data_IF_981281974277
#
_entry.id   IF_981281974277
#
_cell.length_a   1.000
_cell.length_b   1.000
_cell.length_c   1.000
_cell.angle_alpha   90.00
_cell.angle_beta   90.00
_cell.angle_gamma   90.00
#
_symmetry.space_group_name_H-M   'P 1'
#
loop_
_entity.id
_entity.type
_entity.pdbx_description
1 polymer ?
#
# COMPACT_ATOMS: atom_id res chain seq x y z
N UNK A 1 -75.86 -30.02 14.85
CA UNK A 1 -75.04 -30.20 14.49
C UNK A 1 -73.52 -29.99 13.63
N UNK A 2 -72.62 -29.41 13.94
CA UNK A 2 -71.90 -28.52 12.64
C UNK A 2 -71.84 -29.55 11.60
N UNK A 3 -71.94 -29.88 10.58
CA UNK A 3 -71.25 -30.96 9.39
C UNK A 3 -70.18 -31.20 9.29
N UNK A 4 -69.64 -32.34 9.05
CA UNK A 4 -68.15 -32.58 9.14
C UNK A 4 -67.82 -32.25 7.89
N UNK A 5 -68.28 -32.26 6.90
CA UNK A 5 -67.89 -31.26 5.50
C UNK A 5 -67.36 -29.79 5.72
N UNK A 6 -67.97 -29.17 7.24
CA UNK A 6 -67.44 -27.44 7.25
C UNK A 6 -66.43 -27.92 8.21
N UNK A 7 -66.25 -28.64 8.59
CA UNK A 7 -64.71 -28.68 10.28
C UNK A 7 -64.07 -29.12 9.13
N UNK A 8 -63.87 -29.92 8.37
CA UNK A 8 -62.88 -30.85 7.10
C UNK A 8 -62.61 -29.45 6.25
N UNK A 9 -63.40 -28.25 5.49
CA UNK A 9 -63.27 -27.07 4.75
C UNK A 9 -62.26 -26.16 5.75
N UNK A 10 -62.61 -26.31 7.07
CA UNK A 10 -62.03 -25.16 7.60
C UNK A 10 -60.56 -25.33 7.90
N UNK A 11 -60.20 -27.05 8.13
CA UNK A 11 -58.93 -27.30 8.66
C UNK A 11 -58.02 -27.32 7.44
N UNK A 12 -59.15 -27.53 5.88
CA UNK A 12 -58.17 -27.35 4.21
C UNK A 12 -57.99 -25.66 4.71
N UNK A 13 -59.07 -24.76 4.85
CA UNK A 13 -58.72 -23.64 4.52
C UNK A 13 -57.61 -22.56 5.34
N UNK A 14 -57.46 -23.16 6.83
CA UNK A 14 -56.46 -22.68 7.81
C UNK A 14 -54.78 -23.52 7.43
N UNK A 15 -54.93 -24.67 6.82
CA UNK A 15 -53.59 -25.20 6.31
C UNK A 15 -53.09 -24.44 5.02
N UNK A 16 -54.05 -23.99 4.20
CA UNK A 16 -53.88 -23.40 2.75
C UNK A 16 -53.57 -21.79 3.31
N UNK A 17 -53.85 -21.08 4.43
CA UNK A 17 -53.69 -19.71 5.25
C UNK A 17 -51.99 -19.70 5.76
N UNK A 18 -51.93 -20.99 6.54
CA UNK A 18 -50.37 -20.97 6.82
C UNK A 18 -49.24 -21.18 5.82
N UNK A 19 -49.94 -22.18 4.92
CA UNK A 19 -48.50 -22.39 3.96
C UNK A 19 -48.64 -21.15 3.32
N UNK A 20 -49.87 -20.47 2.83
CA UNK A 20 -49.44 -19.06 1.84
C UNK A 20 -48.87 -18.27 2.81
N UNK A 21 -49.31 -18.26 3.90
CA UNK A 21 -48.27 -16.90 4.73
C UNK A 21 -46.81 -17.25 5.08
N UNK A 22 -46.34 -18.88 5.20
CA UNK A 22 -45.26 -19.58 5.10
C UNK A 22 -44.53 -19.21 3.98
N UNK A 23 -44.95 -18.82 3.01
CA UNK A 23 -44.57 -18.89 1.49
C UNK A 23 -44.47 -17.21 1.29
N UNK A 24 -45.11 -16.25 1.67
CA UNK A 24 -45.09 -15.09 1.80
C UNK A 24 -43.91 -14.68 2.88
N UNK A 25 -43.72 -14.94 4.07
CA UNK A 25 -42.78 -14.75 4.79
C UNK A 25 -41.05 -15.25 4.24
N UNK A 26 -41.50 -16.61 3.87
CA UNK A 26 -39.98 -16.54 3.10
C UNK A 26 -39.85 -15.66 1.72
N UNK A 27 -40.57 -15.28 0.71
CA UNK A 27 -40.48 -14.47 -0.47
C UNK A 27 -39.80 -12.96 0.23
N UNK A 28 -40.59 -12.60 1.30
CA UNK A 28 -39.78 -11.24 2.18
C UNK A 28 -38.84 -11.47 2.52
N UNK A 29 -38.73 -12.66 3.14
CA UNK A 29 -37.31 -13.06 3.64
C UNK A 29 -36.15 -12.77 2.27
N UNK A 30 -36.50 -13.80 1.08
CA UNK A 30 -35.46 -13.44 -0.13
C UNK A 30 -35.40 -12.34 -0.91
N UNK A 31 -36.33 -11.75 -0.88
CA UNK A 31 -36.70 -10.14 -0.96
C UNK A 31 -35.29 -9.02 -0.39
N UNK A 32 -35.47 -9.36 0.51
CA UNK A 32 -34.46 -8.71 2.20
C UNK A 32 -33.48 -8.94 1.62
N UNK A 33 -32.93 -10.25 1.24
CA UNK A 33 -31.60 -11.15 0.79
C UNK A 33 -30.68 -10.21 -0.17
N UNK A 34 -31.94 -10.11 -1.40
CA UNK A 34 -31.24 -9.35 -2.67
C UNK A 34 -31.05 -8.29 -2.37
N UNK A 35 -32.03 -7.19 -1.65
CA UNK A 35 -31.69 -6.10 -1.50
C UNK A 35 -30.39 -5.65 -0.93
N UNK A 36 -29.89 -6.45 0.21
CA UNK A 36 -28.94 -6.82 1.16
C UNK A 36 -27.73 -6.95 0.14
N UNK A 37 -27.88 -7.84 -1.14
CA UNK A 37 -26.83 -8.04 -1.51
C UNK A 37 -26.78 -7.48 -2.83
N UNK A 38 -27.85 -6.66 -3.41
CA UNK A 38 -28.07 -5.58 -4.11
C UNK A 38 -27.27 -4.44 -3.73
N UNK A 39 -27.13 -3.90 -2.16
CA UNK A 39 -26.66 -2.81 -1.78
C UNK A 39 -25.61 -2.83 -1.33
N UNK A 40 -25.42 -4.12 -0.83
CA UNK A 40 -23.75 -4.14 0.12
C UNK A 40 -23.14 -5.11 -0.64
N UNK A 41 -23.43 -6.83 -0.91
CA UNK A 41 -22.51 -7.26 -1.65
C UNK A 41 -22.14 -7.52 -2.98
N UNK A 42 -22.98 -6.82 -4.04
CA UNK A 42 -22.71 -6.42 -5.45
C UNK A 42 -21.61 -5.11 -5.42
N UNK A 43 -22.11 -4.10 -4.34
CA UNK A 43 -20.77 -3.14 -4.76
C UNK A 43 -19.03 -3.50 -3.76
N UNK A 44 -19.73 -4.30 -3.06
CA UNK A 44 -18.34 -5.07 -2.08
C UNK A 44 -17.20 -5.96 -3.64
N UNK A 45 -18.27 -6.93 -3.93
CA UNK A 45 -17.59 -7.16 -4.81
C UNK A 45 -16.68 -7.02 -6.22
N UNK A 46 -17.68 -5.58 -6.62
CA UNK A 46 -17.04 -4.84 -7.54
C UNK A 46 -15.36 -3.99 -6.86
N UNK A 47 -15.78 -3.71 -5.83
CA UNK A 47 -14.41 -2.65 -5.14
C UNK A 47 -13.69 -3.86 -4.95
N UNK A 48 -13.83 -4.98 -4.59
CA UNK A 48 -13.09 -6.11 -4.47
C UNK A 48 -12.36 -6.92 -5.87
N UNK A 49 -12.93 -6.73 -6.74
CA UNK A 49 -12.76 -7.15 -8.06
C UNK A 49 -11.71 -5.91 -8.82
N UNK A 50 -12.52 -4.86 -8.76
CA UNK A 50 -11.23 -3.75 -9.45
C UNK A 50 -10.20 -3.93 -8.74
N UNK A 51 -10.09 -3.71 -7.43
CA UNK A 51 -8.95 -3.84 -6.50
C UNK A 51 -8.16 -5.24 -6.87
N UNK A 52 -8.91 -6.38 -7.04
CA UNK A 52 -7.85 -7.55 -7.63
C UNK A 52 -7.27 -7.41 -8.88
N UNK A 53 -8.12 -6.75 -9.53
CA UNK A 53 -7.32 -6.13 -11.15
C UNK A 53 -6.73 -5.17 -11.01
N UNK A 54 -6.01 -4.32 -10.43
CA UNK A 54 -5.03 -3.29 -10.61
C UNK A 54 -3.90 -3.70 -9.66
N UNK A 55 -4.32 -4.36 -8.77
CA UNK A 55 -3.52 -5.20 -7.84
C UNK A 55 -2.40 -6.04 -9.13
N UNK A 56 -3.36 -7.39 -9.86
CA UNK A 56 -2.37 -7.64 -10.50
C UNK A 56 -2.05 -7.24 -11.70
N UNK A 57 -2.39 -6.18 -12.53
CA UNK A 57 -2.13 -4.79 -13.44
C UNK A 57 -0.74 -4.32 -12.89
N UNK A 58 -0.18 -3.79 -11.55
CA UNK A 58 0.23 -3.38 -11.14
C UNK A 58 1.64 -4.19 -10.52
N UNK A 59 1.06 -5.16 -10.08
CA UNK A 59 2.00 -6.07 -9.90
C UNK A 59 2.73 -7.03 -10.83
N UNK A 60 2.60 -7.00 -11.90
CA UNK A 60 3.19 -7.64 -13.06
C UNK A 60 4.19 -6.80 -13.54
N UNK A 61 4.26 -5.54 -13.24
CA UNK A 61 5.39 -4.91 -13.41
C UNK A 61 6.54 -4.41 -12.16
N UNK A 62 6.36 -5.06 -11.59
CA UNK A 62 6.88 -5.19 -10.44
C UNK A 62 8.20 -5.88 -10.19
N UNK A 63 9.37 -5.03 -10.29
CA UNK A 63 10.92 -5.62 -10.32
C UNK A 63 11.14 -6.89 -9.33
N UNK A 64 11.70 -8.19 -9.85
CA UNK A 64 12.49 -9.12 -8.50
C UNK A 64 13.05 -8.75 -7.60
N UNK A 65 13.36 -9.15 -6.45
CA UNK A 65 14.18 -8.95 -5.59
C UNK A 65 15.36 -9.02 -6.02
N UNK A 66 15.93 -9.72 -7.07
CA UNK A 66 17.89 -9.67 -7.84
C UNK A 66 17.97 -8.88 -8.59
N UNK A 67 16.78 -7.94 -9.29
CA UNK A 67 16.84 -7.32 -10.25
C UNK A 67 16.94 -5.90 -9.22
N UNK A 68 17.96 -5.20 -8.54
CA UNK A 68 17.59 -4.16 -7.73
C UNK A 68 16.62 -3.21 -8.45
N UNK A 69 15.57 -2.61 -7.60
CA UNK A 69 15.38 -1.57 -8.23
C UNK A 69 16.04 -0.89 -9.08
N UNK A 70 15.54 -0.86 -10.70
CA UNK A 70 16.51 -0.08 -11.39
C UNK A 70 16.15 1.39 -11.02
N UNK A 71 17.10 1.64 -10.24
CA UNK A 71 16.69 3.23 -9.72
C UNK A 71 18.20 3.60 -10.75
N UNK A 72 18.61 3.06 -11.74
CA UNK A 72 19.21 3.78 -13.22
C UNK A 72 18.42 4.70 -13.59
N UNK A 73 16.86 4.30 -13.27
CA UNK A 73 16.05 5.72 -13.88
C UNK A 73 16.07 6.38 -12.94
N UNK A 74 16.35 6.59 -11.62
CA UNK A 74 16.37 7.45 -10.65
C UNK A 74 18.22 7.88 -10.41
N UNK A 75 19.30 7.19 -11.10
CA UNK A 75 20.32 7.51 -11.50
C UNK A 75 20.78 8.10 -12.33
N UNK A 76 19.98 9.12 -12.79
CA UNK A 76 20.67 10.38 -14.13
C UNK A 76 20.26 11.76 -12.96
N UNK A 77 21.91 12.46 -13.44
CA UNK A 77 21.94 14.00 -13.25
C UNK A 77 20.30 14.56 -13.81
N UNK A 78 19.98 15.48 -12.90
CA UNK A 78 18.44 15.93 -13.15
C UNK A 78 19.52 17.17 -14.00
N UNK A 79 18.83 17.09 -15.13
CA UNK A 79 18.96 18.26 -16.60
C UNK A 79 18.15 19.22 -16.64
N UNK A 80 18.28 20.11 -16.42
CA UNK A 80 17.33 21.52 -16.30
C UNK A 80 17.32 22.21 -17.70
N UNK A 81 16.91 21.98 -18.38
CA UNK A 81 16.74 22.46 -19.74
C UNK A 81 16.10 24.20 -19.82
N UNK A 82 16.18 25.03 -20.83
CA UNK A 82 15.35 25.99 -21.11
C UNK A 82 14.36 25.84 -21.83
N UNK A 83 13.33 27.15 -21.98
CA UNK A 83 11.87 27.03 -22.59
C UNK A 83 12.27 26.30 -23.48
N UNK A 84 12.70 26.46 -24.52
CA UNK A 84 12.93 25.80 -25.35
C UNK A 84 13.33 24.49 -25.96
N UNK A 85 13.56 23.69 -24.64
CA UNK A 85 14.23 22.25 -24.62
C UNK A 85 15.36 22.04 -25.18
N UNK A 86 15.88 22.84 -25.68
CA UNK A 86 17.30 22.45 -26.52
C UNK A 86 18.49 22.76 -25.54
N UNK A 87 18.50 24.07 -24.69
CA UNK A 87 19.68 24.38 -24.02
C UNK A 87 20.04 23.70 -22.66
N UNK A 88 20.56 22.97 -22.25
CA UNK A 88 21.08 22.34 -20.97
C UNK A 88 21.32 23.81 -20.39
N UNK A 89 20.87 23.77 -19.12
CA UNK A 89 21.14 25.21 -18.50
C UNK A 89 22.23 24.38 -17.37
N UNK A 90 21.53 23.53 -16.68
CA UNK A 90 22.27 23.16 -15.11
C UNK A 90 22.10 21.43 -14.80
N UNK A 91 22.89 20.70 -14.24
CA UNK A 91 22.98 19.15 -14.31
C UNK A 91 23.05 19.26 -12.67
N UNK A 92 22.25 18.74 -12.05
CA UNK A 92 22.18 18.35 -10.64
C UNK A 92 22.79 17.27 -10.38
N UNK A 93 23.99 17.39 -10.23
CA UNK A 93 25.06 15.89 -10.01
C UNK A 93 24.92 15.34 -8.43
N UNK A 94 24.79 14.52 -8.95
CA UNK A 94 24.97 13.29 -7.46
C UNK A 94 26.22 13.64 -6.75
N UNK A 95 26.50 13.81 -5.74
CA UNK A 95 27.70 14.52 -4.99
C UNK A 95 28.50 13.01 -5.34
N UNK A 96 27.87 11.60 -5.31
CA UNK A 96 28.90 10.76 -5.35
C UNK A 96 28.65 10.37 -7.08
N UNK A 97 28.01 11.12 -8.01
CA UNK A 97 27.98 10.42 -9.42
C UNK A 97 27.32 9.07 -9.58
N UNK A 98 27.97 8.57 -10.32
CA UNK A 98 27.70 7.27 -10.50
C UNK A 98 28.06 5.86 -9.64
N UNK A 99 28.80 6.17 -8.34
CA UNK A 99 29.43 5.95 -7.38
C UNK A 99 28.44 5.31 -6.44
N UNK A 100 27.01 5.13 -6.77
CA UNK A 100 26.41 4.59 -5.60
C UNK A 100 26.70 3.09 -5.10
N UNK A 101 27.24 3.15 -4.27
CA UNK A 101 28.02 1.58 -3.65
C UNK A 101 26.62 1.32 -3.20
N UNK A 102 26.06 0.31 -3.39
CA UNK A 102 24.81 -0.80 -2.75
C UNK A 102 25.34 -1.42 -1.51
N UNK A 103 25.02 -1.19 -0.35
CA UNK A 103 25.70 -2.09 0.33
C UNK A 103 24.45 -2.75 1.49
N UNK A 104 24.49 -4.21 1.08
CA UNK A 104 23.83 -5.11 2.16
C UNK A 104 23.78 -4.64 3.53
N UNK A 105 22.83 -5.45 4.18
CA UNK A 105 22.29 -4.70 5.38
C UNK A 105 23.12 -5.71 6.41
N UNK A 106 23.32 -6.81 6.12
CA UNK A 106 24.51 -7.32 6.93
C UNK A 106 26.32 -6.63 6.45
N UNK A 107 26.28 -5.79 5.79
CA UNK A 107 27.49 -5.68 5.87
C UNK A 107 28.01 -4.09 6.81
N UNK A 108 26.48 -3.55 7.20
CA UNK A 108 26.50 -2.45 7.67
C UNK A 108 26.41 -2.93 9.46
N UNK A 109 27.20 -1.44 10.57
CA UNK A 109 26.76 -1.91 12.08
C UNK A 109 25.52 -2.21 12.51
N UNK A 110 24.99 -3.75 12.95
CA UNK A 110 23.76 -3.69 13.57
C UNK A 110 23.23 -2.62 14.30
N UNK A 111 23.84 -1.83 15.03
CA UNK A 111 23.09 -0.67 15.45
C UNK A 111 22.32 0.35 14.52
N UNK A 112 22.73 0.18 12.90
CA UNK A 112 22.49 1.40 11.75
C UNK A 112 20.73 1.30 11.82
N UNK A 113 20.48 -0.28 11.48
CA UNK A 113 19.94 -0.98 11.64
C UNK A 113 18.33 -0.36 12.83
N UNK A 114 18.69 -0.90 13.88
CA UNK A 114 18.60 -0.35 15.04
C UNK A 114 18.01 0.70 15.37
N UNK A 115 18.63 1.57 14.71
CA UNK A 115 18.51 3.21 15.20
C UNK A 115 17.33 3.74 14.48
N UNK A 116 17.58 3.52 13.05
CA UNK A 116 16.63 3.83 12.08
C UNK A 116 15.19 3.41 12.53
N UNK A 117 15.21 2.18 12.64
CA UNK A 117 13.80 1.25 13.11
C UNK A 117 13.53 1.95 14.45
N UNK A 118 14.13 2.49 15.64
CA UNK A 118 13.82 3.04 16.83
C UNK A 118 13.33 4.47 16.91
N UNK A 119 13.89 5.08 15.82
CA UNK A 119 13.65 6.42 15.32
C UNK A 119 12.36 6.86 14.01
N UNK A 120 12.15 5.85 13.08
CA UNK A 120 11.37 5.46 12.37
C UNK A 120 9.85 5.08 12.04
N UNK A 121 10.24 3.81 12.41
CA UNK A 121 9.30 2.87 12.40
C UNK A 121 9.48 1.83 13.45
N UNK A 122 9.38 1.88 14.43
CA UNK A 122 9.47 0.93 15.93
C UNK A 122 9.11 -0.57 15.45
N UNK A 123 7.99 -0.14 15.30
CA UNK A 123 6.86 -1.54 14.97
C UNK A 123 7.15 -2.59 13.48
N UNK A 124 8.03 -2.10 12.57
CA UNK A 124 8.39 -2.93 11.40
C UNK A 124 8.58 -3.85 11.42
N UNK A 125 8.85 -4.66 11.76
CA UNK A 125 9.24 -5.90 11.97
C UNK A 125 8.01 -6.37 12.13
N UNK A 126 6.94 -6.18 13.31
CA UNK A 126 6.09 -6.79 13.53
C UNK A 126 4.75 -6.50 13.12
N UNK A 127 4.93 -5.26 12.33
CA UNK A 127 3.90 -4.71 11.53
C UNK A 127 3.69 -4.54 10.11
N UNK A 128 2.71 -6.08 10.08
CA UNK A 128 2.84 -6.63 8.85
C UNK A 128 0.95 -5.98 7.93
N UNK A 129 1.48 -6.00 6.93
CA UNK A 129 -0.05 -5.48 5.98
C UNK A 129 -1.20 -6.07 6.81
N UNK A 130 -1.89 -5.41 7.24
CA UNK A 130 -3.22 -5.39 7.78
C UNK A 130 -3.96 -4.83 6.51
N UNK A 131 -5.33 -5.80 6.03
CA UNK A 131 -5.94 -5.29 5.17
C UNK A 131 -7.33 -4.64 5.68
N UNK A 132 -7.43 -5.21 7.38
CA UNK A 132 -8.68 -4.66 7.85
C UNK A 132 -8.46 -3.06 8.30
N UNK A 133 -7.09 -2.93 8.82
CA UNK A 133 -6.56 -1.27 9.34
C UNK A 133 -6.60 -0.42 8.45
N UNK A 134 -6.55 -1.18 6.98
CA UNK A 134 -6.22 -0.20 5.62
C UNK A 134 -7.86 0.22 4.96
N UNK A 135 -8.44 -0.84 4.89
CA UNK A 135 -10.10 -0.70 5.00
C UNK A 135 -10.44 0.62 5.99
N UNK A 136 -10.24 0.44 7.18
CA UNK A 136 -10.59 1.26 8.91
C UNK A 136 -9.99 2.52 7.95
N UNK A 137 -8.80 2.65 7.66
CA UNK A 137 -8.00 4.02 7.71
C UNK A 137 -9.09 4.44 6.23
N UNK A 138 -8.68 3.98 5.18
CA UNK A 138 -9.52 4.52 4.01
C UNK A 138 -11.11 4.94 4.12
N UNK A 139 -11.95 4.31 4.91
CA UNK A 139 -13.40 4.62 5.23
C UNK A 139 -12.84 5.64 6.31
N UNK A 140 -12.04 6.07 7.27
CA UNK A 140 -11.73 7.07 8.13
C UNK A 140 -11.76 8.46 7.24
N UNK A 141 -10.62 8.17 6.51
CA UNK A 141 -10.38 9.63 5.91
C UNK A 141 -11.72 9.87 4.83
N UNK A 142 -12.31 8.96 3.94
CA UNK A 142 -13.44 9.08 3.39
C UNK A 142 -14.51 10.02 3.93
N UNK A 143 -15.02 9.99 5.71
CA UNK A 143 -15.31 10.68 6.33
C UNK A 143 -14.92 11.91 6.88
N UNK A 144 -13.99 11.80 7.37
CA UNK A 144 -12.85 13.19 7.34
C UNK A 144 -11.90 13.86 7.23
N UNK A 145 -11.46 13.36 5.83
CA UNK A 145 -10.16 14.53 4.69
C UNK A 145 -9.65 14.03 4.20
N UNK A 146 -8.39 14.34 3.59
CA UNK A 146 -7.70 13.38 2.54
C UNK A 146 -7.13 12.61 3.26
N UNK A 147 -6.64 11.50 2.57
CA UNK A 147 -6.13 10.13 3.05
C UNK A 147 -4.38 10.70 3.10
N UNK A 148 -4.12 9.79 4.77
CA UNK A 148 -2.53 10.48 5.27
C UNK A 148 -1.74 9.55 4.80
N UNK A 149 -0.64 10.02 4.62
CA UNK A 149 0.46 9.38 3.75
C UNK A 149 0.87 8.40 5.04
N UNK A 150 1.16 7.04 4.53
CA UNK A 150 1.74 6.00 4.91
C UNK A 150 3.05 5.95 5.76
N UNK A 151 3.10 6.19 7.21
CA UNK A 151 4.13 6.60 7.46
C UNK A 151 5.56 5.03 7.90
N UNK A 152 5.31 4.29 7.48
CA UNK A 152 6.11 3.29 7.33
C UNK A 152 7.36 3.57 6.63
N UNK A 153 8.19 2.22 6.95
CA UNK A 153 9.52 2.35 5.58
C UNK A 153 8.65 1.85 4.36
N UNK A 154 7.82 1.17 4.48
CA UNK A 154 7.67 0.71 3.23
C UNK A 154 6.42 1.30 2.34
N UNK A 155 5.86 2.28 3.51
CA UNK A 155 5.54 3.34 2.68
C UNK A 155 6.38 4.23 2.00
N UNK A 156 7.25 4.93 2.37
CA UNK A 156 7.88 5.73 2.11
C UNK A 156 8.82 5.17 0.74
N UNK A 157 9.32 3.70 0.74
CA UNK A 157 9.98 3.08 -0.72
C UNK A 157 8.56 3.45 -1.38
N UNK A 158 7.42 3.19 -1.29
CA UNK A 158 6.81 3.15 -2.56
C UNK A 158 6.47 4.68 -3.13
N UNK A 159 6.62 5.58 -2.27
CA UNK A 159 6.41 6.54 -2.44
C UNK A 159 7.67 7.09 -3.85
N UNK A 160 8.95 7.15 -3.12
CA UNK A 160 10.02 7.01 -3.67
C UNK A 160 9.73 6.64 -5.27
N UNK A 161 9.51 5.56 -5.24
CA UNK A 161 9.08 4.82 -6.91
C UNK A 161 7.81 5.02 -7.69
N UNK A 162 7.13 5.62 -6.99
CA UNK A 162 5.74 6.12 -7.57
C UNK A 162 6.18 7.73 -8.32
N UNK A 163 7.36 8.62 -7.87
CA UNK A 163 7.67 10.11 -8.32
C UNK A 163 6.25 10.80 -8.50
N UNK A 164 5.54 10.93 -7.76
CA UNK A 164 4.77 12.11 -7.68
C UNK A 164 4.28 12.63 -6.34
N UNK A 165 4.51 13.80 -6.47
CA UNK A 165 4.81 14.68 -5.34
C UNK A 165 3.74 14.66 -4.51
N UNK A 166 4.07 14.40 -2.77
CA UNK A 166 2.99 14.57 -2.10
C UNK A 166 1.97 15.70 -2.38
N UNK A 167 1.92 17.08 -2.49
CA UNK A 167 1.12 18.01 -2.64
C UNK A 167 0.03 18.13 -3.60
N UNK A 168 0.51 17.04 -4.42
CA UNK A 168 0.02 16.82 -6.32
C UNK A 168 -1.31 15.40 -6.02
N UNK A 169 -0.79 14.59 -4.94
CA UNK A 169 -1.16 13.16 -5.55
C UNK A 169 -2.59 13.11 -5.30
N UNK A 170 -3.57 13.04 -5.93
CA UNK A 170 -4.78 12.26 -5.87
C UNK A 170 -5.12 11.25 -5.27
N UNK A 171 -6.55 11.18 -5.06
CA UNK A 171 -7.36 10.03 -3.85
C UNK A 171 -6.64 8.72 -4.69
N UNK A 172 -6.95 8.44 -5.95
CA UNK A 172 -6.37 7.21 -7.11
C UNK A 172 -5.21 7.10 -6.53
N UNK A 173 -3.83 8.04 -6.34
CA UNK A 173 -2.64 7.66 -6.01
C UNK A 173 -2.31 7.26 -4.79
N UNK A 174 -3.43 7.60 -3.77
CA UNK A 174 -3.14 6.79 -2.52
C UNK A 174 -3.89 5.35 -2.51
N UNK A 175 -4.75 5.54 -3.22
CA UNK A 175 -4.94 4.05 -3.18
C UNK A 175 -4.14 3.01 -4.29
N UNK A 176 -3.07 3.28 -4.75
CA UNK A 176 -2.12 2.94 -5.68
C UNK A 176 -1.17 2.36 -4.67
N UNK A 177 -0.71 3.74 -4.01
CA UNK A 177 0.35 3.41 -2.90
C UNK A 177 0.15 2.47 -2.07
N UNK A 178 -0.90 2.10 -1.50
CA UNK A 178 -1.56 1.04 -0.41
C UNK A 178 -1.60 -0.07 -1.26
N UNK A 179 -1.58 0.00 -2.36
CA UNK A 179 -1.46 -1.71 -3.18
C UNK A 179 0.20 -1.89 -3.24
N UNK A 180 0.53 -1.05 -3.66
CA UNK A 180 2.11 -1.19 -3.70
C UNK A 180 2.73 -1.63 -2.53
N UNK A 181 2.27 -1.03 -0.99
CA UNK A 181 2.91 -1.35 -0.05
C UNK A 181 2.20 -2.97 0.77
N UNK A 182 1.47 -3.24 0.24
CA UNK A 182 0.63 -4.44 0.44
C UNK A 182 1.24 -5.56 -0.52
N UNK A 183 1.67 -5.16 -2.10
CA UNK A 183 2.31 -6.02 -2.82
C UNK A 183 3.77 -6.04 -2.34
N UNK A 184 4.78 -5.35 -1.85
CA UNK A 184 5.93 -5.63 -1.36
C UNK A 184 6.29 -6.27 -0.20
N UNK A 185 5.11 -5.80 0.93
CA UNK A 185 5.30 -6.46 2.38
C UNK A 185 4.83 -8.28 1.84
N UNK A 186 3.90 -8.56 0.92
CA UNK A 186 3.95 -9.56 0.28
C UNK A 186 4.99 -10.62 -0.20
N UNK A 187 6.00 -9.73 -0.68
CA UNK A 187 6.95 -10.57 -2.06
C UNK A 187 8.44 -10.64 -1.10
N UNK A 188 8.72 -9.62 -0.73
CA UNK A 188 9.68 -8.94 0.16
C UNK A 188 9.93 -8.98 1.65
N UNK A 189 11.25 -9.96 2.37
CA UNK A 189 11.24 -10.04 3.63
C UNK A 189 11.38 -8.53 4.25
N UNK A 190 11.31 -8.01 5.78
CA UNK A 190 11.33 -6.97 6.35
C UNK A 190 12.94 -6.33 6.22
N UNK A 191 13.83 -7.15 6.10
CA UNK A 191 15.49 -7.06 5.52
C UNK A 191 15.74 -6.33 4.31
N UNK A 192 14.81 -6.71 3.16
CA UNK A 192 15.26 -6.53 2.15
C UNK A 192 14.89 -5.26 1.87
N UNK A 193 13.71 -5.06 2.44
CA UNK A 193 12.65 -3.33 2.14
C UNK A 193 13.73 -2.48 3.38
N UNK A 194 14.05 -2.65 4.52
CA UNK A 194 15.19 -2.06 5.43
C UNK A 194 16.45 -1.82 4.49
N UNK A 195 16.77 -2.26 4.03
CA UNK A 195 17.84 -2.53 3.50
C UNK A 195 17.82 -1.20 1.90
N UNK A 196 16.83 -1.95 1.26
CA UNK A 196 16.09 -0.89 -0.01
C UNK A 196 16.22 0.46 0.84
N UNK A 197 15.42 0.69 1.65
CA UNK A 197 15.26 1.60 2.69
C UNK A 197 16.48 2.73 3.04
N UNK A 198 17.84 1.90 3.72
CA UNK A 198 19.24 2.38 3.99
C UNK A 198 20.04 3.30 2.52
N UNK A 199 19.33 2.03 1.71
CA UNK A 199 20.35 2.48 -0.08
C UNK A 199 19.82 3.55 -0.90
N UNK A 200 18.14 3.86 -0.21
CA UNK A 200 18.06 4.53 -1.16
C UNK A 200 17.23 6.14 -0.65
N UNK A 201 17.06 5.94 0.98
CA UNK A 201 16.70 7.23 1.37
C UNK A 201 17.35 8.72 0.94
N UNK A 202 17.09 9.67 1.15
CA UNK A 202 17.86 10.79 1.11
C UNK A 202 17.75 11.49 2.49
N UNK A 203 19.21 11.28 2.69
CA UNK A 203 20.07 12.01 4.40
C UNK A 203 19.76 13.61 4.30
N UNK A 204 19.79 14.06 2.72
CA UNK A 204 20.33 15.65 2.46
C UNK A 204 21.03 15.82 2.03
N UNK A 205 21.55 16.66 1.77
CA UNK A 205 22.52 17.63 1.09
C UNK A 205 23.26 16.54 -0.79
N UNK A 206 21.84 16.32 -1.28
CA UNK A 206 22.16 15.69 -2.31
C UNK A 206 22.68 13.73 -2.08
N UNK A 207 22.81 13.77 -0.75
CA UNK A 207 23.24 12.39 -0.30
C UNK A 207 22.24 11.68 0.33
N UNK A 208 21.92 10.02 -1.26
CA UNK A 208 21.03 9.54 -1.23
C UNK A 208 21.48 8.32 -1.03
N UNK A 209 20.97 7.37 0.11
CA UNK A 209 21.43 6.37 0.46
C UNK A 209 22.99 6.44 1.33
N UNK A 210 22.75 5.71 2.23
CA UNK A 210 23.57 5.56 3.65
C UNK A 210 25.14 5.51 3.30
N UNK A 211 25.47 4.97 2.09
CA UNK A 211 27.31 4.94 1.99
C UNK A 211 27.39 6.53 1.53
N UNK A 212 26.51 7.05 0.65
CA UNK A 212 26.62 8.47 0.47
C UNK A 212 26.51 9.19 1.96
N UNK A 213 25.71 9.18 2.27
CA UNK A 213 25.88 10.07 3.72
C UNK A 213 26.92 9.99 4.83
N UNK A 214 27.41 8.39 4.79
CA UNK A 214 28.70 8.14 5.56
C UNK A 214 29.94 9.51 4.98
N UNK A 215 29.66 8.86 3.70
CA UNK A 215 31.16 9.91 2.32
C UNK A 215 31.29 11.10 2.82
N UNK A 216 29.48 11.84 2.36
CA UNK A 216 29.30 13.53 2.21
C UNK A 216 29.50 13.99 3.90
N UNK A 217 28.75 13.35 4.70
CA UNK A 217 29.11 13.94 6.03
C UNK A 217 30.15 13.54 7.17
N UNK A 218 30.83 12.39 6.86
CA UNK A 218 31.99 11.55 8.28
C UNK A 218 32.97 11.44 7.18
N UNK A 219 33.27 11.54 5.84
CA UNK A 219 34.48 11.03 5.01
C UNK A 219 35.06 9.53 5.11
N UNK A 220 33.84 8.75 5.69
CA UNK A 220 33.99 7.37 5.61
C UNK A 220 33.30 6.36 5.13
N UNK A 221 33.39 5.03 4.92
CA UNK A 221 32.43 4.12 4.88
C UNK A 221 31.22 4.12 5.68
N UNK A 222 30.12 3.85 4.57
CA UNK A 222 29.14 3.25 6.01
C UNK A 222 29.46 1.89 7.18
N UNK A 223 30.33 1.15 6.63
CA UNK A 223 30.64 -0.11 6.84
C UNK A 223 31.44 0.56 8.18
N UNK A 224 32.00 1.23 8.93
CA UNK A 224 32.90 2.08 9.34
C UNK A 224 32.44 2.95 10.21
N UNK A 225 30.98 2.73 10.35
CA UNK A 225 30.22 3.80 11.12
C UNK A 225 30.54 3.50 12.84
N UNK A 226 30.63 4.92 13.54
CA UNK A 226 30.38 4.27 15.31
C UNK A 226 28.27 4.30 15.57
N UNK A 227 28.46 4.09 16.91
CA UNK A 227 27.20 4.18 17.40
C UNK A 227 26.68 5.70 17.52
N UNK A 228 27.54 6.95 17.84
CA UNK A 228 27.40 7.77 17.78
C UNK A 228 27.40 8.94 16.67
N UNK A 229 27.56 8.30 15.81
CA UNK A 229 27.31 9.14 14.12
C UNK A 229 25.68 8.26 13.27
#
# INVERSE_FOLDING_TARGET
MASTAHIIRRRRNRKARRAAAQTRQRNWLYLLLTLLFLGVGLPLSIVLGTTAVVYAQETATLPQPGDTLDLSAMAGATELYDRSGQTLLYTVQDPLGDNRTWLRLDDLPPYVAQATLLVEDPDFYTARFDPLRMVTRLWRNLLAGPIEPERSITGRLVRNAIATPPEVARISDRTREIALVAALQSRYTSQQLLEWHLNTNDYGGEAYGIEAAAQVYLGKSARALTLDE
#
